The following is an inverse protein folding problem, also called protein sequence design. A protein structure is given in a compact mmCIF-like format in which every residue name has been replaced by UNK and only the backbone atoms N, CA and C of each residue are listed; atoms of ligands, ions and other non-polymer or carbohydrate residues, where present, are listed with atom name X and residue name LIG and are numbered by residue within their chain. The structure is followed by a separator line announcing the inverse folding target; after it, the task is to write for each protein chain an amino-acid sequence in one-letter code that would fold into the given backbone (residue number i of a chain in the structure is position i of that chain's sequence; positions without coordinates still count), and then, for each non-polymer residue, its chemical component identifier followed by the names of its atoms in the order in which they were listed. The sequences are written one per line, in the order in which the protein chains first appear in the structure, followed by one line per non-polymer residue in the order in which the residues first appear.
data_IF_215920305814
#
_entry.id   IF_215920305814
#
_cell.length_a   1.000
_cell.length_b   1.000
_cell.length_c   1.000
_cell.angle_alpha   90.00
_cell.angle_beta   90.00
_cell.angle_gamma   90.00
#
_symmetry.space_group_name_H-M   'P 1'
#
loop_
_entity.id
_entity.type
_entity.pdbx_description
1 polymer ?
#
# COMPACT_ATOMS: atom_id res chain seq x y z
N UNK A 1 -17.75 -11.28 15.71
CA UNK A 1 -16.73 -12.69 16.16
C UNK A 1 -16.33 -13.64 15.32
N UNK A 2 -17.44 -14.20 15.42
CA UNK A 2 -16.66 -15.73 15.17
C UNK A 2 -16.10 -15.44 13.23
N UNK A 3 -16.81 -14.95 12.73
CA UNK A 3 -15.67 -14.45 11.17
C UNK A 3 -14.71 -14.29 11.69
N UNK A 4 -14.55 -13.03 12.23
CA UNK A 4 -13.26 -12.20 12.77
C UNK A 4 -12.03 -13.61 13.07
N UNK A 5 -12.31 -14.30 13.79
CA UNK A 5 -11.86 -15.40 14.60
C UNK A 5 -11.13 -16.60 13.60
N UNK A 6 -12.12 -17.18 12.71
CA UNK A 6 -11.61 -17.80 11.68
C UNK A 6 -10.87 -17.32 10.37
N UNK A 7 -11.02 -16.06 10.15
CA UNK A 7 -9.67 -15.65 9.13
C UNK A 7 -8.76 -15.58 9.54
N UNK A 8 -8.75 -14.94 11.16
CA UNK A 8 -7.18 -15.21 11.98
C UNK A 8 -6.37 -16.78 11.92
N UNK A 9 -7.55 -17.48 12.49
CA UNK A 9 -6.90 -19.22 12.30
C UNK A 9 -6.76 -19.64 11.20
N UNK A 10 -7.50 -18.94 9.96
CA UNK A 10 -7.13 -19.53 8.76
C UNK A 10 -5.48 -19.03 8.01
N UNK A 11 -5.40 -18.12 8.85
CA UNK A 11 -3.97 -17.18 8.14
C UNK A 11 -3.00 -16.61 9.18
N UNK A 12 -3.30 -16.70 10.26
CA UNK A 12 -2.11 -16.72 11.70
C UNK A 12 -0.61 -17.57 11.19
N UNK A 13 -0.88 -18.88 10.73
CA UNK A 13 -0.12 -19.99 10.58
C UNK A 13 1.05 -19.47 9.26
N UNK A 14 1.30 -18.19 8.61
CA UNK A 14 1.80 -17.35 7.72
C UNK A 14 2.74 -16.28 8.15
N UNK A 15 4.27 -16.64 8.23
CA UNK A 15 4.90 -16.15 8.97
C UNK A 15 4.90 -14.64 8.67
N UNK A 16 4.32 -13.94 7.35
CA UNK A 16 4.32 -13.23 6.20
C UNK A 16 2.89 -12.42 7.01
N UNK A 17 2.14 -12.75 7.29
CA UNK A 17 1.11 -12.11 7.93
C UNK A 17 1.45 -11.37 8.98
N UNK A 18 1.81 -10.07 9.13
CA UNK A 18 2.18 -9.42 10.00
C UNK A 18 1.04 -8.37 11.36
N UNK A 19 -0.24 -8.53 10.20
CA UNK A 19 -1.59 -8.39 11.40
C UNK A 19 -2.91 -8.08 10.78
N UNK A 20 -3.71 -7.31 11.38
CA UNK A 20 -4.75 -7.21 11.11
C UNK A 20 -5.80 -5.96 11.07
N UNK A 21 -6.76 -5.73 9.84
CA UNK A 21 -7.41 -4.37 10.30
C UNK A 21 -8.92 -5.07 10.86
N UNK A 22 -9.24 -4.80 12.25
CA UNK A 22 -10.56 -4.82 12.80
C UNK A 22 -11.69 -4.44 12.15
N UNK A 23 -11.55 -3.08 11.08
CA UNK A 23 -12.05 -2.94 10.70
C UNK A 23 -11.61 -1.65 9.47
N UNK A 24 -12.29 -1.38 8.22
CA UNK A 24 -12.19 -0.28 7.47
C UNK A 24 -13.37 0.68 7.51
N UNK A 25 -12.80 1.79 7.50
CA UNK A 25 -13.84 2.69 7.44
C UNK A 25 -15.19 2.72 8.04
N UNK A 26 -15.37 2.27 9.19
CA UNK A 26 -16.31 2.32 9.84
C UNK A 26 -17.10 3.67 10.84
N UNK A 27 -15.37 4.08 11.27
CA UNK A 27 -16.07 5.52 10.99
C UNK A 27 -15.51 6.65 10.14
N UNK A 28 -16.80 6.94 9.02
CA UNK A 28 -16.78 7.85 7.75
C UNK A 28 -17.87 9.19 8.01
N UNK A 29 -18.38 9.20 8.88
CA UNK A 29 -19.76 10.21 9.18
C UNK A 29 -19.85 10.79 10.62
N UNK A 30 -20.34 11.92 10.61
CA UNK A 30 -20.54 12.19 12.50
C UNK A 30 -21.82 11.20 12.76
N UNK A 31 -22.52 10.69 12.57
CA UNK A 31 -23.26 9.45 12.70
C UNK A 31 -22.76 7.86 13.39
N UNK A 32 -21.34 7.78 12.66
CA UNK A 32 -21.09 6.59 13.09
C UNK A 32 -19.73 7.15 14.02
N UNK A 33 -19.01 8.34 13.79
CA UNK A 33 -17.78 8.64 15.16
C UNK A 33 -18.44 8.38 16.43
N UNK A 34 -20.01 9.05 16.42
CA UNK A 34 -20.89 8.96 17.60
C UNK A 34 -21.30 7.76 18.49
N UNK A 35 -20.97 6.42 18.00
CA UNK A 35 -21.66 5.32 17.94
C UNK A 35 -20.74 4.05 18.10
N UNK A 36 -19.70 4.33 17.18
CA UNK A 36 -19.40 2.67 16.90
C UNK A 36 -17.98 3.04 17.51
N UNK A 37 -16.89 3.79 17.62
CA UNK A 37 -15.83 3.58 18.59
C UNK A 37 -15.39 2.85 19.49
N UNK A 38 -16.68 2.97 20.16
CA UNK A 38 -16.37 1.66 21.61
C UNK A 38 -16.56 0.45 21.26
N UNK A 39 -17.54 0.07 20.09
CA UNK A 39 -17.22 -1.04 19.45
C UNK A 39 -15.88 -1.56 18.59
N UNK A 40 -14.99 -0.63 18.01
CA UNK A 40 -14.07 -1.11 17.49
C UNK A 40 -13.08 -1.79 18.76
N UNK A 41 -12.71 -0.52 19.56
CA UNK A 41 -11.86 -1.04 20.55
C UNK A 41 -12.85 -2.55 21.33
N UNK A 42 -13.55 -2.65 21.43
CA UNK A 42 -13.56 -3.60 21.47
C UNK A 42 -13.55 -5.10 21.34
N UNK A 43 -13.97 -4.71 19.55
CA UNK A 43 -13.00 -5.74 18.76
C UNK A 43 -11.82 -6.18 18.84
N UNK A 44 -10.89 -4.89 18.64
CA UNK A 44 -9.63 -5.45 19.18
C UNK A 44 -9.40 -5.85 20.80
N UNK A 45 -9.74 -5.34 21.27
CA UNK A 45 -9.31 -6.23 22.51
C UNK A 45 -9.94 -7.60 22.96
N UNK A 46 -11.25 -8.01 21.77
CA UNK A 46 -11.53 -9.58 21.89
C UNK A 46 -10.26 -9.94 20.59
N UNK A 47 -10.05 -9.36 19.83
CA UNK A 47 -8.67 -10.16 18.90
C UNK A 47 -8.12 -9.75 19.57
N UNK A 48 -7.23 -9.43 20.03
CA UNK A 48 -5.37 -9.04 20.88
C UNK A 48 -6.02 -10.80 21.81
N UNK A 49 -7.12 -10.56 22.75
CA UNK A 49 -7.12 -11.52 22.98
C UNK A 49 -7.11 -13.26 22.43
N UNK A 50 -8.03 -13.12 21.58
CA UNK A 50 -7.36 -14.50 20.73
C UNK A 50 -6.42 -14.73 20.20
N UNK A 51 -5.76 -13.92 19.56
CA UNK A 51 -4.75 -13.93 19.12
C UNK A 51 -3.29 -14.43 19.97
N UNK A 52 -3.52 -13.81 21.09
CA UNK A 52 -2.32 -13.82 22.16
C UNK A 52 -2.96 -15.53 22.74
N UNK A 53 -4.15 -16.06 23.12
CA UNK A 53 -4.71 -17.05 23.22
C UNK A 53 -4.09 -18.33 22.38
N UNK A 54 -3.82 -17.71 20.91
CA UNK A 54 -3.96 -18.84 19.97
C UNK A 54 -2.28 -19.09 19.31
N UNK A 55 -1.34 -17.68 19.36
CA UNK A 55 -0.12 -17.95 19.51
C UNK A 55 1.17 -18.99 20.36
N UNK A 56 -0.07 -18.77 21.75
CA UNK A 56 0.64 -19.44 22.89
C UNK A 56 0.66 -20.95 22.21
N UNK A 57 -0.10 -21.50 21.51
CA UNK A 57 -0.29 -22.84 20.96
C UNK A 57 1.08 -23.37 19.35
N UNK A 58 1.38 -21.78 19.46
CA UNK A 58 2.68 -22.03 17.99
C UNK A 58 4.00 -22.12 18.25
N UNK A 59 4.38 -22.96 17.77
CA UNK A 59 6.15 -23.09 18.10
C UNK A 59 7.14 -21.68 17.74
N UNK A 60 6.40 -20.71 17.40
CA UNK A 60 7.05 -19.91 17.16
C UNK A 60 6.40 -18.34 17.39
N UNK A 61 7.73 -17.76 18.30
CA UNK A 61 6.89 -17.00 18.97
C UNK A 61 7.25 -15.61 18.32
N UNK A 62 6.20 -15.28 17.30
CA UNK A 62 6.14 -14.02 16.59
C UNK A 62 4.65 -13.00 16.86
N UNK A 63 4.81 -12.40 16.68
CA UNK A 63 3.74 -10.91 16.98
C UNK A 63 2.90 -10.98 15.63
N UNK A 64 1.64 -10.81 15.91
CA UNK A 64 0.16 -10.64 15.39
C UNK A 64 -0.64 -9.35 15.33
N UNK A 65 0.03 -7.72 14.63
CA UNK A 65 -0.57 -6.99 15.21
C UNK A 65 -1.85 -6.66 15.00
N UNK A 66 -2.86 -5.55 15.59
CA UNK A 66 -4.37 -5.55 15.37
C UNK A 66 -4.37 -4.00 14.98
N UNK A 67 -4.85 -3.71 14.16
CA UNK A 67 -5.13 -2.16 13.47
C UNK A 67 -6.02 -2.17 13.00
N UNK A 68 -6.49 -0.36 12.38
CA UNK A 68 -7.50 -0.55 12.09
C UNK A 68 -7.25 0.86 11.08
N UNK A 69 -8.03 0.75 9.89
CA UNK A 69 -8.11 1.28 8.61
C UNK A 69 -9.09 2.75 8.47
N UNK A 70 -8.53 3.65 8.41
CA UNK A 70 -9.46 4.63 8.62
C UNK A 70 -9.74 5.76 7.22
N UNK A 71 -10.99 5.85 7.44
CA UNK A 71 -11.58 6.77 6.06
C UNK A 71 -10.66 7.73 5.96
N UNK A 72 -11.03 8.47 4.81
CA UNK A 72 -10.34 10.05 3.93
C UNK A 72 -11.18 10.95 4.93
N UNK A 73 -11.47 10.79 6.07
CA UNK A 73 -12.69 12.45 6.48
C UNK A 73 -11.64 13.37 7.25
N UNK A 74 -11.53 14.38 7.25
CA UNK A 74 -10.07 14.98 7.49
C UNK A 74 -10.24 15.59 9.20
N UNK A 75 -11.79 16.04 9.13
CA UNK A 75 -12.45 16.06 10.19
C UNK A 75 -12.30 14.91 11.32
N UNK A 76 -12.40 13.91 11.03
CA UNK A 76 -12.58 12.61 12.01
C UNK A 76 -11.76 11.92 11.88
N UNK A 77 -10.35 12.29 11.07
CA UNK A 77 -8.91 11.47 11.42
C UNK A 77 -8.13 11.57 12.81
N UNK A 78 -7.86 12.36 13.16
CA UNK A 78 -7.36 12.75 14.43
C UNK A 78 -7.71 12.33 16.07
N UNK A 79 -9.69 12.95 16.14
CA UNK A 79 -10.31 12.20 16.87
C UNK A 79 -10.65 10.82 16.62
N UNK A 80 -10.34 9.92 15.70
CA UNK A 80 -10.44 8.26 15.40
C UNK A 80 -9.07 8.24 15.90
N UNK A 81 -8.24 8.55 15.79
CA UNK A 81 -6.54 7.95 15.83
C UNK A 81 -6.56 8.32 17.48
N UNK A 82 -6.79 9.55 18.40
CA UNK A 82 -6.68 9.78 19.49
C UNK A 82 -7.40 8.71 20.46
N UNK A 83 -8.68 8.39 20.11
CA UNK A 83 -9.50 7.53 20.74
C UNK A 83 -8.90 6.09 20.67
N UNK A 84 -8.24 5.31 18.97
CA UNK A 84 -8.29 4.21 19.21
C UNK A 84 -6.70 3.35 19.51
N UNK A 85 -6.23 4.79 19.63
CA UNK A 85 -4.41 4.44 20.20
C UNK A 85 -4.05 5.25 21.47
N UNK A 86 -4.98 5.25 22.23
CA UNK A 86 -5.11 5.84 23.72
C UNK A 86 -4.86 4.72 24.48
N UNK A 87 -4.36 4.93 25.84
CA UNK A 87 -4.99 4.47 26.60
C UNK A 87 -5.87 4.23 27.77
N UNK A 88 -6.79 3.43 27.91
CA UNK A 88 -8.13 4.40 28.61
C UNK A 88 -7.48 4.55 30.12
N UNK A 89 -6.58 3.46 30.99
CA UNK A 89 -6.24 4.27 31.88
C UNK A 89 -5.17 4.18 32.01
N UNK A 90 -4.18 4.50 31.09
CA UNK A 90 -3.29 5.36 31.14
C UNK A 90 -1.60 4.31 31.23
N UNK A 91 -2.17 3.10 31.42
CA UNK A 91 -1.42 1.34 30.78
C UNK A 91 -1.52 1.61 29.53
N UNK A 92 -0.11 1.09 29.43
CA UNK A 92 0.55 0.32 27.92
C UNK A 92 -0.18 -0.71 27.91
N UNK A 93 -0.39 -1.53 28.94
CA UNK A 93 -0.98 -3.16 29.11
C UNK A 93 -2.68 -3.11 28.19
N UNK A 94 -3.26 -1.78 28.02
CA UNK A 94 -4.53 -1.61 27.62
C UNK A 94 -4.49 -2.03 26.46
N UNK A 95 -5.19 -3.75 26.21
CA UNK A 95 -5.49 -4.62 25.50
C UNK A 95 -6.53 -4.38 23.86
N UNK A 96 -7.53 -2.85 24.87
CA UNK A 96 -7.90 -2.83 23.49
C UNK A 96 -7.94 -1.60 22.86
N UNK A 97 -6.25 -1.13 22.55
CA UNK A 97 -5.78 0.33 21.64
C UNK A 97 -5.15 -0.62 20.55
N UNK A 98 -5.49 -0.38 19.50
CA UNK A 98 -5.11 -0.58 17.88
C UNK A 98 -3.55 -0.75 18.21
N UNK A 99 -2.63 -1.71 17.64
CA UNK A 99 -1.62 -1.70 17.15
C UNK A 99 -0.98 -0.66 16.40
N UNK A 100 -1.55 -0.53 15.24
CA UNK A 100 -1.30 0.03 13.98
C UNK A 100 -2.32 0.85 13.24
N UNK A 101 -1.90 1.98 12.49
CA UNK A 101 -2.92 2.92 12.04
C UNK A 101 -3.06 2.76 10.98
N UNK A 102 -3.73 2.42 9.96
CA UNK A 102 -3.81 2.58 8.52
C UNK A 102 -4.68 3.34 8.64
N UNK A 103 -4.15 5.20 7.31
CA UNK A 103 -5.15 6.12 6.94
C UNK A 103 -5.43 6.00 5.73
N UNK A 104 -6.41 5.26 4.63
CA UNK A 104 -6.78 5.94 3.36
C UNK A 104 -6.87 7.35 3.19
N UNK A 105 -6.14 7.61 2.61
CA UNK A 105 -5.32 9.18 1.87
C UNK A 105 -5.64 9.44 0.35
N UNK A 106 -6.72 10.08 0.23
CA UNK A 106 -6.62 10.60 -1.69
C UNK A 106 -6.64 12.43 -1.65
N UNK A 107 -6.32 12.44 -1.00
CA UNK A 107 -5.70 13.99 -0.59
C UNK A 107 -4.64 14.85 -1.66
N UNK A 108 -3.96 14.05 -2.14
CA UNK A 108 -3.05 14.46 -3.27
C UNK A 108 -3.67 13.58 -4.51
N UNK A 109 -3.78 14.42 -6.33
CA UNK A 109 -4.03 14.00 -6.73
C UNK A 109 -3.45 14.46 -7.74
N UNK A 110 -2.79 13.66 -9.12
CA UNK A 110 -1.97 14.14 -9.80
C UNK A 110 -2.19 14.88 -10.59
N UNK A 111 -0.99 16.01 -10.41
CA UNK A 111 -1.30 17.05 -11.57
C UNK A 111 -1.64 18.81 -10.80
N UNK A 112 -2.50 18.55 -9.76
CA UNK A 112 -3.41 19.45 -9.54
C UNK A 112 -3.07 19.83 -7.85
N UNK A 113 -2.18 18.68 -7.02
CA UNK A 113 -1.37 18.98 -6.04
C UNK A 113 -0.17 18.90 -5.56
N UNK A 114 -0.01 19.31 -4.44
CA UNK A 114 1.61 19.58 -3.86
C UNK A 114 1.81 19.04 -2.56
N UNK A 115 2.90 19.34 -2.13
CA UNK A 115 3.44 18.55 -0.48
C UNK A 115 2.19 19.74 0.16
N UNK A 116 2.08 20.89 -0.13
CA UNK A 116 1.25 21.39 0.67
C UNK A 116 -0.18 21.62 0.38
N UNK A 117 -0.50 21.88 -0.76
CA UNK A 117 -1.92 22.38 -1.55
C UNK A 117 -2.41 20.55 -1.15
N UNK A 118 -1.65 19.26 -1.10
CA UNK A 118 -2.57 18.67 -0.62
C UNK A 118 -2.99 18.07 0.69
N UNK A 119 -1.99 18.83 1.88
CA UNK A 119 -2.75 18.78 2.87
C UNK A 119 -1.68 17.77 3.43
N UNK A 120 -0.45 17.06 2.85
CA UNK A 120 0.06 16.15 3.92
C UNK A 120 1.29 16.87 4.69
N UNK A 121 1.64 18.20 4.23
CA UNK A 121 2.59 19.07 5.34
C UNK A 121 1.65 18.73 6.73
N UNK A 122 0.55 18.83 6.50
CA UNK A 122 -0.76 18.70 8.22
C UNK A 122 -0.08 17.67 9.03
N UNK A 123 -0.26 16.63 8.20
CA UNK A 123 0.08 14.81 9.00
C UNK A 123 1.17 14.68 9.57
N UNK A 124 2.39 15.35 9.52
CA UNK A 124 3.77 15.46 9.85
C UNK A 124 3.45 16.36 11.69
N UNK A 125 3.09 17.56 11.89
CA UNK A 125 2.21 17.65 13.40
C UNK A 125 0.95 16.84 13.71
N UNK A 126 0.50 15.87 12.94
CA UNK A 126 -0.54 15.47 13.30
C UNK A 126 -0.23 14.18 14.31
N UNK A 127 1.04 13.25 13.39
CA UNK A 127 1.62 11.84 13.96
C UNK A 127 2.55 11.90 14.50
N UNK A 128 3.15 13.03 14.65
CA UNK A 128 5.00 13.11 15.38
C UNK A 128 5.11 12.64 16.16
N UNK A 129 4.09 12.43 17.59
CA UNK A 129 3.91 11.82 18.85
C UNK A 129 3.41 10.69 18.85
N UNK A 130 3.26 9.76 17.26
CA UNK A 130 2.70 9.07 17.65
C UNK A 130 3.04 7.78 18.37
N UNK A 131 2.37 7.02 19.30
CA UNK A 131 2.63 5.90 20.45
C UNK A 131 2.48 3.99 18.85
N UNK A 132 2.21 4.47 17.94
CA UNK A 132 2.28 3.30 16.80
C UNK A 132 2.54 3.45 15.88
N UNK A 133 3.08 2.86 14.84
CA UNK A 133 2.97 2.99 13.29
C UNK A 133 1.63 3.71 12.72
N UNK A 134 1.91 4.35 11.76
CA UNK A 134 1.02 5.28 10.88
C UNK A 134 1.36 4.82 9.62
N UNK A 135 0.45 4.55 8.56
CA UNK A 135 0.62 4.28 7.18
C UNK A 135 -0.46 4.93 6.37
N UNK A 136 0.07 4.89 5.07
CA UNK A 136 -1.62 4.98 4.19
C UNK A 136 -1.73 3.44 3.82
N UNK A 137 -3.03 2.92 4.23
CA UNK A 137 -3.54 1.88 4.29
C UNK A 137 -3.90 1.88 2.82
N UNK A 138 -4.79 3.16 1.83
CA UNK A 138 -4.69 3.32 0.75
C UNK A 138 -4.07 4.66 0.24
N UNK A 139 -4.17 4.99 -0.85
CA UNK A 139 -3.72 5.70 -1.92
C UNK A 139 -3.37 5.90 -3.42
N UNK A 140 -3.73 7.01 -4.04
CA UNK A 140 -3.50 7.07 -5.21
C UNK A 140 -4.89 8.13 -5.91
N UNK A 141 -5.45 9.07 -5.72
CA UNK A 141 -6.45 9.86 -6.29
C UNK A 141 -6.48 9.64 -7.70
N UNK A 142 -7.82 9.14 -8.36
CA UNK A 142 -7.51 8.91 -9.79
C UNK A 142 -8.64 9.89 -10.71
N UNK A 143 -8.47 11.02 -10.10
CA UNK A 143 -9.24 12.14 -10.84
C UNK A 143 -8.56 13.21 -11.75
N UNK A 144 -7.38 12.69 -11.49
CA UNK A 144 -6.96 12.78 -12.88
C UNK A 144 -6.29 11.85 -13.18
N UNK A 145 -5.98 11.30 -14.56
CA UNK A 145 -5.72 10.10 -14.98
C UNK A 145 -5.12 10.42 -16.49
N UNK A 146 -3.70 9.88 -16.59
CA UNK A 146 -3.08 8.50 -15.68
C UNK A 146 -2.30 9.38 -14.40
N UNK A 147 -2.49 8.30 -13.21
CA UNK A 147 -1.75 8.84 -12.28
C UNK A 147 -0.62 9.22 -12.69
N UNK A 148 0.20 10.13 -11.87
CA UNK A 148 1.54 10.19 -11.76
C UNK A 148 2.38 9.76 -10.69
N UNK A 149 1.42 9.48 -9.52
CA UNK A 149 1.97 8.97 -8.29
C UNK A 149 3.44 9.69 -7.42
N UNK A 150 3.29 10.73 -8.32
CA UNK A 150 4.35 12.22 -7.52
C UNK A 150 3.90 12.00 -5.76
N UNK A 151 2.75 11.56 -5.29
CA UNK A 151 2.79 11.73 -3.61
C UNK A 151 3.62 10.19 -3.43
N UNK A 152 4.23 9.16 -4.01
CA UNK A 152 5.17 8.41 -3.52
C UNK A 152 6.52 8.87 -3.21
N UNK A 153 7.02 9.67 -4.16
CA UNK A 153 8.53 10.25 -4.05
C UNK A 153 8.46 11.66 -3.58
N UNK A 154 7.24 12.43 -3.54
CA UNK A 154 7.03 13.68 -3.13
C UNK A 154 6.27 14.19 -1.39
N UNK A 155 6.19 13.09 -2.01
CA UNK A 155 4.96 13.12 -0.61
C UNK A 155 5.85 11.90 0.68
N UNK A 156 4.96 11.31 0.48
CA UNK A 156 5.01 9.67 1.48
C UNK A 156 6.89 9.05 1.62
N UNK A 157 7.71 8.96 0.94
CA UNK A 157 9.11 9.27 0.87
C UNK A 157 9.88 10.20 1.14
N UNK A 158 9.11 11.35 1.16
CA UNK A 158 10.03 12.84 0.79
C UNK A 158 10.88 12.89 3.02
N UNK A 159 11.76 14.05 2.66
CA UNK A 159 12.63 14.29 3.68
C UNK A 159 11.25 14.58 5.28
N UNK A 160 10.42 14.41 5.07
CA UNK A 160 9.41 14.71 6.59
C UNK A 160 8.52 13.75 6.63
N UNK A 161 7.93 13.24 5.58
CA UNK A 161 7.21 11.78 5.86
C UNK A 161 7.54 10.78 6.50
N UNK A 162 9.02 10.41 5.95
CA UNK A 162 9.52 9.54 6.11
C UNK A 162 9.82 8.97 7.57
N UNK A 163 10.15 10.10 7.95
CA UNK A 163 9.87 10.19 9.72
C UNK A 163 8.92 9.81 10.64
N UNK A 164 7.70 10.30 10.50
CA UNK A 164 6.63 10.06 10.81
C UNK A 164 5.45 8.47 9.99
N UNK A 165 5.42 8.17 9.17
CA UNK A 165 5.02 7.12 8.22
C UNK A 165 5.60 6.11 8.00
N UNK A 166 5.38 5.08 7.69
CA UNK A 166 5.62 3.54 7.73
C UNK A 166 5.12 3.34 6.39
N UNK A 167 4.94 4.72 5.54
CA UNK A 167 5.10 3.89 3.89
C UNK A 167 3.56 3.72 3.68
N UNK A 168 3.42 2.97 2.66
CA UNK A 168 2.08 3.13 2.31
C UNK A 168 1.11 2.36 0.89
N UNK A 169 0.07 1.84 0.96
CA UNK A 169 -0.27 0.92 0.06
C UNK A 169 -0.91 1.58 -1.28
N UNK A 170 -0.44 1.41 -2.29
CA UNK A 170 -1.44 1.65 -3.53
C UNK A 170 -2.42 1.20 -3.97
N UNK A 171 -4.18 1.72 -3.82
CA UNK A 171 -5.17 1.17 -4.22
C UNK A 171 -5.25 1.57 -6.11
N UNK A 172 -5.30 0.45 -6.78
CA UNK A 172 -5.13 -1.06 -6.14
C UNK A 172 -4.54 -1.67 -7.83
N UNK A 173 -4.40 -2.85 -7.51
CA UNK A 173 -3.76 -4.08 -8.35
C UNK A 173 -4.87 -3.78 -9.76
N UNK A 174 -5.77 -4.51 -9.57
CA UNK A 174 -6.78 -5.25 -10.50
C UNK A 174 -7.77 -3.54 -11.04
N UNK A 175 -7.63 -3.66 -12.58
CA UNK A 175 -8.77 -2.56 -12.68
C UNK A 175 -10.02 -3.00 -12.90
N UNK A 176 -10.86 -2.32 -12.12
CA UNK A 176 -12.61 -2.77 -11.90
C UNK A 176 -13.15 -1.55 -11.60
N UNK A 177 -14.75 -1.01 -12.30
CA UNK A 177 -15.38 -0.54 -12.96
C UNK A 177 -14.73 0.92 -11.82
N UNK A 178 -14.37 0.99 -10.67
CA UNK A 178 -13.53 2.26 -9.96
C UNK A 178 -12.67 3.01 -10.74
N UNK A 179 -12.14 2.29 -11.91
CA UNK A 179 -10.80 3.01 -12.64
C UNK A 179 -9.45 3.22 -11.82
N UNK A 180 -9.30 2.39 -10.91
CA UNK A 180 -8.12 2.60 -10.07
C UNK A 180 -6.94 1.28 -10.03
N UNK A 181 -6.87 1.20 -11.26
CA UNK A 181 -6.47 -0.08 -11.76
C UNK A 181 -4.69 -0.04 -12.07
N UNK A 182 -3.68 -1.03 -11.62
CA UNK A 182 -2.58 -0.81 -12.43
C UNK A 182 -2.35 -1.80 -13.48
N UNK A 183 -3.12 -2.68 -13.73
CA UNK A 183 -3.19 -3.95 -13.97
C UNK A 183 -4.95 -4.06 -14.36
N UNK A 184 -5.47 -4.39 -15.95
CA UNK A 184 -5.91 -4.65 -16.42
C UNK A 184 -6.04 -6.70 -16.60
N UNK A 185 -7.00 -7.20 -16.48
CA UNK A 185 -7.24 -8.54 -16.05
C UNK A 185 -8.23 -9.30 -16.63
N UNK A 186 -7.92 -9.89 -18.12
CA UNK A 186 -8.87 -10.27 -19.04
C UNK A 186 -9.97 -11.27 -18.20
N UNK A 187 -11.34 -11.61 -18.15
CA UNK A 187 -12.20 -12.47 -17.84
C UNK A 187 -12.18 -13.58 -18.69
N UNK A 188 -11.76 -13.25 -20.05
CA UNK A 188 -11.75 -14.52 -20.84
C UNK A 188 -10.79 -15.80 -20.78
N UNK A 189 -9.98 -15.03 -20.88
CA UNK A 189 -8.45 -16.01 -20.47
C UNK A 189 -7.22 -15.56 -19.22
N UNK A 190 -8.13 -14.94 -17.98
CA UNK A 190 -6.72 -14.73 -17.28
C UNK A 190 -5.51 -13.70 -17.71
N UNK A 191 -5.11 -13.22 -19.11
CA UNK A 191 -4.60 -12.69 -19.84
C UNK A 191 -4.45 -10.85 -18.63
N UNK A 192 -3.00 -10.55 -18.28
CA UNK A 192 -2.87 -9.44 -17.48
C UNK A 192 -2.39 -8.59 -18.67
N UNK A 193 -2.87 -7.20 -18.30
CA UNK A 193 -2.20 -6.09 -19.18
C UNK A 193 -1.78 -4.81 -18.20
N UNK A 194 -0.33 -4.69 -18.65
CA UNK A 194 -0.19 -3.15 -17.46
C UNK A 194 -0.55 -2.21 -17.96
N UNK A 195 -1.36 -1.13 -17.32
CA UNK A 195 -1.85 0.07 -17.47
C UNK A 195 -0.18 1.19 -17.44
N UNK A 196 -0.78 2.17 -17.74
CA UNK A 196 0.24 3.58 -17.90
C UNK A 196 0.08 3.32 -16.36
N UNK A 197 -0.25 3.41 -15.91
CA UNK A 197 -0.17 3.78 -13.92
C UNK A 197 0.08 2.77 -13.41
N UNK A 198 0.75 1.59 -13.83
CA UNK A 198 2.13 0.39 -13.46
C UNK A 198 3.08 1.42 -13.22
N UNK A 199 3.68 1.59 -14.61
CA UNK A 199 4.57 2.65 -15.23
C UNK A 199 5.06 3.71 -14.43
N UNK A 200 4.10 4.20 -14.10
CA UNK A 200 4.24 5.87 -13.57
C UNK A 200 4.50 5.39 -11.91
N UNK A 201 3.58 4.59 -11.33
CA UNK A 201 3.83 3.86 -10.09
C UNK A 201 5.54 3.42 -9.76
N UNK A 202 6.01 1.92 -10.53
CA UNK A 202 7.03 1.99 -10.84
C UNK A 202 8.21 2.79 -10.89
N UNK A 203 8.00 3.74 -11.28
CA UNK A 203 9.51 5.25 -11.50
C UNK A 203 9.12 5.91 -10.46
N UNK A 204 8.17 6.23 -9.50
CA UNK A 204 7.72 6.73 -8.35
C UNK A 204 8.98 6.02 -7.45
N UNK A 205 8.41 4.92 -7.31
CA UNK A 205 8.81 3.87 -5.90
C UNK A 205 10.61 3.93 -6.63
N UNK A 206 10.85 4.00 -7.51
CA UNK A 206 12.04 3.55 -7.69
C UNK A 206 13.43 4.93 -7.62
N UNK A 207 12.18 6.23 -7.27
CA UNK A 207 13.07 7.17 -6.86
C UNK A 207 12.86 7.07 -5.57
N UNK A 208 12.56 6.54 -4.71
CA UNK A 208 11.89 7.02 -3.74
C UNK A 208 13.16 6.41 -2.29
N UNK A 209 14.00 7.01 -1.50
CA UNK A 209 14.97 7.13 -0.99
C UNK A 209 14.92 6.55 0.37
N UNK A 210 14.47 5.03 1.24
CA UNK A 210 14.31 4.59 2.03
C UNK A 210 15.44 4.70 2.78
N UNK A 211 15.79 5.43 3.90
CA UNK A 211 16.29 5.09 4.97
C UNK A 211 16.54 3.81 5.59
N UNK A 212 18.00 3.47 5.74
CA UNK A 212 17.86 2.24 6.80
C UNK A 212 17.75 2.72 8.10
N UNK A 213 17.32 2.33 8.83
CA UNK A 213 17.21 2.86 10.36
C UNK A 213 17.22 1.19 11.15
N UNK A 214 17.77 1.33 12.24
CA UNK A 214 18.34 0.68 12.63
C UNK A 214 17.19 0.29 14.39
N UNK A 215 16.40 -0.41 14.94
CA UNK A 215 15.36 -0.78 15.85
C UNK A 215 16.12 0.32 17.23
N UNK A 216 17.34 -0.36 17.67
CA UNK A 216 18.20 0.18 18.75
C UNK A 216 18.11 1.88 18.60
N UNK A 217 17.76 2.86 17.89
CA UNK A 217 17.34 3.84 17.15
C UNK A 217 15.87 4.64 17.29
N UNK A 218 15.34 3.80 17.49
CA UNK A 218 13.82 3.89 17.58
C UNK A 218 13.41 4.57 18.92
N UNK A 219 12.65 5.58 18.65
CA UNK A 219 12.43 6.04 20.28
C UNK A 219 11.22 4.66 21.31
N UNK A 220 11.07 4.38 21.99
CA UNK A 220 10.12 3.92 22.91
C UNK A 220 8.97 5.17 23.19
N UNK A 221 8.15 5.20 22.16
CA UNK A 221 6.67 6.22 22.26
C UNK A 221 5.46 5.16 23.74
N UNK A 222 5.56 5.88 24.89
CA UNK A 222 4.31 4.91 25.22
C UNK A 222 3.16 5.78 25.15
N UNK A 223 2.04 4.74 25.04
CA UNK A 223 0.60 5.52 25.00
C UNK A 223 0.59 6.48 25.71
N UNK A 224 -0.79 7.34 24.94
CA UNK A 224 -1.05 8.74 25.65
C UNK A 224 -2.44 8.40 26.89
N UNK A 225 -2.45 8.39 27.78
CA UNK A 225 -3.90 8.36 28.35
C UNK A 225 -5.30 8.69 28.02
N UNK A 226 -5.99 8.27 27.41
CA UNK A 226 -7.20 8.50 26.64
C UNK A 226 -7.72 9.83 27.21
N UNK A 227 -7.55 11.19 26.36
CA UNK A 227 -8.53 12.37 26.52
C UNK A 227 -9.67 12.89 25.97
N UNK A 228 -10.83 13.00 26.75
CA UNK A 228 -12.09 12.70 26.34
C UNK A 228 -12.39 14.62 25.44
N UNK A 229 -11.66 15.56 26.66
CA UNK A 229 -11.86 16.94 26.21
C UNK A 229 -10.84 17.21 24.61
N UNK A 230 -9.60 16.44 24.69
CA UNK A 230 -8.91 16.86 23.32
C UNK A 230 -9.75 15.96 22.11
N UNK A 231 -10.27 14.69 22.37
CA UNK A 231 -11.47 13.83 20.90
C UNK A 231 -12.30 15.00 20.89
N UNK A 232 -13.01 15.48 21.63
CA UNK A 232 -14.19 16.39 21.46
C UNK A 232 -13.75 17.63 21.08
N UNK A 233 -12.22 17.97 21.49
CA UNK A 233 -11.81 19.26 20.84
C UNK A 233 -11.54 19.38 19.07
N UNK A 234 -11.23 18.36 18.96
CA UNK A 234 -11.35 18.22 16.98
C UNK A 234 -12.62 17.82 16.88
N UNK A 235 -13.70 17.23 17.16
CA UNK A 235 -14.79 16.89 16.63
C UNK A 235 -15.80 16.89 17.67
N UNK A 236 -17.03 17.45 18.10
CA UNK A 236 -18.02 17.59 19.21
C UNK A 236 -19.12 16.04 18.96
N UNK A 237 -18.83 15.71 17.58
CA UNK A 237 -20.00 14.38 17.24
C UNK A 237 -18.99 13.09 18.13
N UNK A 238 -18.01 13.52 18.21
CA UNK A 238 -16.83 12.05 18.24
C UNK A 238 -17.59 11.44 19.58
N UNK A 239 -17.56 9.98 19.69
CA UNK A 239 -18.03 9.39 21.23
C UNK A 239 -16.60 9.50 21.90
N UNK A 240 -16.60 10.26 23.02
CA UNK A 240 -15.87 10.14 24.43
C UNK A 240 -15.58 8.84 24.96
N UNK A 241 -17.02 8.12 24.50
CA UNK A 241 -17.33 7.16 25.81
C UNK A 241 -15.87 6.00 25.78
N UNK A 242 -15.49 5.62 26.63
CA UNK A 242 -13.91 4.85 26.90
C UNK A 242 -14.65 3.33 27.74
N UNK A 243 -16.15 2.95 27.99
CA UNK A 243 -16.35 2.21 28.70
C UNK A 243 -17.28 1.15 27.65
N UNK A 244 -16.36 0.43 27.68
CA UNK A 244 -16.78 -0.92 26.06
C UNK A 244 -17.63 -1.87 26.12
N UNK A 245 -18.35 -2.30 25.69
CA UNK A 245 -18.75 -3.36 25.12
C UNK A 245 -18.07 -4.61 25.85
N UNK A 246 -18.64 -5.63 26.83
CA UNK A 246 -18.32 -6.60 27.43
C UNK A 246 -18.55 -7.49 26.71
N UNK A 247 -17.27 -8.70 26.21
CA UNK A 247 -17.70 -9.68 25.75
C UNK A 247 -18.43 -10.87 26.31
N UNK A 248 -19.37 -11.44 25.20
CA UNK A 248 -20.62 -12.05 25.67
C UNK A 248 -19.93 -13.29 26.51
N UNK A 249 -20.73 -14.61 26.21
CA UNK A 249 -20.17 -15.67 26.99
C UNK A 249 -19.49 -16.67 25.56
N UNK A 250 -20.78 -16.38 24.74
CA UNK A 250 -19.91 -17.17 23.27
C UNK A 250 -18.55 -16.89 22.59
N UNK A 251 -18.40 -15.01 22.41
CA UNK A 251 -16.80 -15.03 22.58
C UNK A 251 -16.02 -15.16 23.59
N UNK A 252 -16.34 -15.00 24.73
CA UNK A 252 -15.11 -15.50 25.84
C UNK A 252 -15.00 -17.27 25.58
N UNK A 253 -15.88 -17.61 25.09
CA UNK A 253 -15.86 -19.74 24.71
C UNK A 253 -14.87 -19.62 23.73
N UNK A 254 -14.92 -18.74 22.41
CA UNK A 254 -14.11 -18.66 21.69
C UNK A 254 -12.87 -18.16 21.47
N UNK A 255 -12.65 -17.08 22.47
CA UNK A 255 -11.24 -16.71 22.81
C UNK A 255 -10.65 -17.74 23.27
N UNK A 256 -11.16 -18.37 24.37
CA UNK A 256 -10.37 -19.84 25.39
C UNK A 256 -10.19 -20.98 24.30
N UNK A 257 -11.02 -21.42 23.57
CA UNK A 257 -11.00 -23.11 23.10
C UNK A 257 -11.20 -22.61 21.51
N UNK A 258 -10.76 -21.32 21.20
CA UNK A 258 -10.45 -21.42 19.35
C UNK A 258 -11.69 -21.41 18.93
N UNK A 259 -12.03 -21.42 17.28
CA UNK A 259 -12.58 -21.60 16.03
C UNK A 259 -12.20 -22.63 15.52
N UNK A 260 -13.20 -23.64 15.32
CA UNK A 260 -13.09 -25.10 14.13
C UNK A 260 -12.68 -23.62 12.21
N UNK A 261 -11.83 -24.22 11.75
CA UNK A 261 -11.95 -24.02 10.07
C UNK A 261 -11.44 -24.92 9.57
N UNK A 262 -12.22 -24.92 8.08
CA UNK A 262 -11.72 -26.33 7.35
C UNK A 262 -10.64 -26.21 6.67
N UNK A 263 -9.41 -24.96 6.56
CA UNK A 263 -8.80 -25.11 5.88
C UNK A 263 -7.43 -24.11 6.71
N UNK A 264 -7.01 -24.29 7.25
CA UNK A 264 -5.04 -23.84 8.11
C UNK A 264 -4.64 -23.19 6.94
N UNK A 265 -4.24 -22.12 6.80
CA UNK A 265 -3.02 -21.82 5.63
C UNK A 265 -1.60 -22.40 5.92
N UNK A 266 -0.76 -23.08 4.81
CA UNK A 266 0.41 -23.30 5.09
C UNK A 266 1.50 -22.72 3.73
N UNK A 267 2.49 -22.59 3.89
CA UNK A 267 3.68 -21.66 3.06
C UNK A 267 2.96 -23.78 1.87
N UNK A 268 3.66 -23.47 0.85
CA UNK A 268 3.20 -24.83 -0.29
C UNK A 268 5.26 -24.16 -0.52
N UNK A 269 5.58 -25.19 -0.92
CA UNK A 269 7.33 -25.48 -1.85
C UNK A 269 6.54 -25.25 -3.29
N UNK A 270 7.36 -23.93 -3.65
CA UNK A 270 7.24 -23.75 -5.13
C UNK A 270 8.55 -23.45 -5.99
N UNK A 271 8.32 -25.46 -6.44
CA UNK A 271 9.58 -25.20 -6.96
C UNK A 271 10.91 -24.99 -8.16
N UNK A 272 10.03 -23.60 -8.43
CA UNK A 272 10.56 -22.44 -9.54
C UNK A 272 9.47 -21.08 -8.91
N UNK A 273 10.65 -20.74 -8.54
CA UNK A 273 10.26 -19.16 -8.31
C UNK A 273 9.89 -18.56 -10.13
N UNK A 274 8.91 -18.12 -9.90
CA UNK A 274 8.66 -17.12 -10.83
C UNK A 274 9.23 -16.11 -10.94
N UNK A 275 10.54 -16.04 -11.75
CA UNK A 275 11.47 -15.07 -11.79
C UNK A 275 11.14 -14.51 -13.03
N UNK A 276 9.94 -13.34 -13.04
CA UNK A 276 9.58 -12.72 -14.05
C UNK A 276 11.03 -12.47 -14.87
N UNK A 277 11.68 -13.27 -15.59
CA UNK A 277 12.39 -12.93 -16.38
C UNK A 277 11.89 -12.25 -17.87
N UNK A 278 12.07 -11.00 -18.09
CA UNK A 278 11.61 -10.20 -19.16
C UNK A 278 12.87 -11.18 -20.34
N UNK A 279 12.58 -11.97 -21.23
CA UNK A 279 13.49 -13.06 -21.80
C UNK A 279 12.66 -12.49 -23.18
N UNK A 280 13.46 -12.15 -24.18
CA UNK A 280 12.96 -12.47 -25.28
C UNK A 280 11.55 -11.86 -26.04
N UNK A 281 11.81 -10.09 -26.48
CA UNK A 281 10.67 -9.76 -27.18
C UNK A 281 10.83 -10.03 -28.73
N UNK A 282 9.87 -11.26 -28.91
CA UNK A 282 9.79 -11.41 -30.49
C UNK A 282 9.57 -9.71 -31.11
N UNK A 283 10.10 -9.15 -31.95
CA UNK A 283 9.82 -8.27 -33.00
C UNK A 283 8.96 -8.31 -33.44
N UNK A 284 7.10 -8.39 -33.46
CA UNK A 284 6.43 -7.46 -33.97
C UNK A 284 6.07 -6.29 -33.51
N UNK A 285 6.22 -5.54 -35.26
CA UNK A 285 6.60 -4.38 -34.91
C UNK A 285 6.20 -3.31 -34.22
N UNK A 286 4.98 -3.51 -33.17
CA UNK A 286 4.89 -2.34 -32.05
C UNK A 286 4.52 -2.82 -30.25
N UNK A 287 4.45 -4.37 -30.35
CA UNK A 287 4.15 -4.94 -29.28
C UNK A 287 5.51 -6.28 -28.72
N UNK A 288 5.21 -6.15 -27.76
CA UNK A 288 6.15 -7.17 -27.30
C UNK A 288 5.40 -7.58 -26.30
N UNK A 289 5.12 -9.25 -26.87
CA UNK A 289 4.59 -10.60 -25.65
C UNK A 289 5.97 -10.93 -25.19
N UNK A 290 5.48 -11.43 -23.72
CA UNK A 290 5.97 -12.26 -22.66
C UNK A 290 5.31 -13.08 -22.47
N UNK A 291 5.48 -14.13 -22.54
CA UNK A 291 5.50 -15.63 -22.75
C UNK A 291 5.78 -16.04 -20.72
N UNK A 292 5.00 -16.57 -19.91
CA UNK A 292 5.32 -17.28 -18.39
C UNK A 292 4.83 -18.37 -18.92
N UNK A 293 5.39 -19.24 -18.02
CA UNK A 293 4.59 -20.81 -18.00
C UNK A 293 4.91 -20.92 -16.69
N UNK A 294 3.69 -22.07 -15.90
CA UNK A 294 3.90 -22.21 -14.51
C UNK A 294 3.86 -23.47 -14.44
N UNK A 295 4.29 -24.50 -14.02
CA UNK A 295 4.45 -25.72 -13.86
C UNK A 295 4.80 -25.96 -12.08
N UNK A 296 3.26 -26.66 -11.92
CA UNK A 296 3.13 -27.43 -10.14
C UNK A 296 3.61 -28.80 -10.48
N UNK A 297 4.47 -29.10 -9.45
CA UNK A 297 5.12 -30.19 -9.73
C UNK A 297 4.46 -31.46 -9.27
N UNK A 298 2.71 -31.45 -9.61
CA UNK A 298 1.57 -32.44 -9.15
C UNK A 298 0.74 -33.24 -10.19
N UNK A 299 0.51 -31.91 -11.34
CA UNK A 299 -0.62 -32.20 -12.43
C UNK A 299 0.52 -31.33 -13.77
N UNK A 300 -0.06 -32.22 -14.90
CA UNK A 300 0.60 -31.27 -16.17
C UNK A 300 -0.27 -30.86 -16.96
N UNK A 301 -0.88 -29.54 -15.83
CA UNK A 301 -1.73 -28.82 -16.17
C UNK A 301 -0.55 -27.55 -16.26
N UNK A 302 0.05 -26.97 -16.96
CA UNK A 302 0.88 -25.37 -17.01
C UNK A 302 -0.17 -24.18 -17.29
N UNK A 303 -0.41 -23.75 -16.51
CA UNK A 303 -1.04 -22.75 -16.59
C UNK A 303 -0.27 -21.45 -17.32
N UNK A 304 -0.16 -20.85 -18.56
CA UNK A 304 0.45 -20.14 -19.17
C UNK A 304 -0.17 -18.65 -18.71
N UNK A 305 0.35 -17.70 -18.01
CA UNK A 305 -0.26 -16.50 -18.27
C UNK A 305 0.91 -15.66 -19.10
N UNK A 306 0.03 -14.73 -20.27
CA UNK A 306 0.07 -13.74 -21.13
C UNK A 306 0.40 -12.30 -20.42
N UNK A 307 1.71 -11.62 -20.63
CA UNK A 307 1.47 -10.39 -20.79
C UNK A 307 1.86 -9.35 -21.76
N UNK A 308 1.14 -8.19 -22.20
CA UNK A 308 1.34 -7.49 -23.39
C UNK A 308 2.11 -5.93 -22.92
N UNK A 309 3.43 -5.41 -23.80
CA UNK A 309 3.67 -4.32 -23.24
C UNK A 309 4.21 -3.74 -24.58
N UNK A 310 3.52 -2.26 -24.62
CA UNK A 310 3.79 -1.54 -26.00
C UNK A 310 5.19 -0.81 -25.34
N UNK A 311 6.00 -0.86 -26.90
CA UNK A 311 6.99 -0.01 -26.85
C UNK A 311 7.40 1.48 -26.38
N UNK A 312 6.21 2.38 -25.87
CA UNK A 312 6.41 3.34 -25.46
C UNK A 312 6.76 3.43 -23.57
N UNK A 313 6.10 2.51 -23.39
CA UNK A 313 6.15 2.06 -21.78
C UNK A 313 7.48 1.79 -21.35
N UNK A 314 8.70 1.25 -22.38
CA UNK A 314 9.47 0.66 -22.18
C UNK A 314 10.66 1.87 -21.71
N UNK A 315 11.04 1.96 -20.31
CA UNK A 315 12.10 3.08 -20.02
C UNK A 315 13.87 2.35 -20.26
N UNK A 316 13.90 3.28 -21.33
CA UNK A 316 15.74 2.62 -21.94
C UNK A 316 16.42 3.88 -21.14
N UNK A 317 16.58 2.30 -20.20
CA UNK A 317 17.93 2.94 -19.38
C UNK A 317 19.19 3.01 -20.18
N UNK A 318 19.60 4.39 -21.00
CA UNK A 318 20.46 4.37 -21.56
C UNK A 318 21.23 5.11 -20.01
N UNK A 319 22.15 4.12 -19.51
CA UNK A 319 23.49 4.16 -19.27
C UNK A 319 24.59 5.37 -19.54
N UNK A 320 24.25 6.37 -19.91
CA UNK A 320 25.11 7.43 -20.07
C UNK A 320 26.36 7.96 -19.23
N UNK A 321 27.22 7.11 -18.64
CA UNK A 321 28.63 7.18 -18.60
C UNK A 321 28.89 9.00 -19.31
N UNK A 322 28.68 9.73 -18.05
CA UNK A 322 29.35 10.94 -18.71
C UNK A 322 30.67 11.24 -17.78
N UNK A 323 31.75 11.18 -19.03
CA UNK A 323 33.23 11.45 -18.26
C UNK A 323 32.88 13.10 -18.34
N UNK A 324 33.06 13.01 -16.92
CA UNK A 324 33.82 14.62 -16.32
C UNK A 324 34.61 15.07 -16.83
N UNK A 325 34.39 15.94 -17.73
CA UNK A 325 35.74 16.54 -18.52
C UNK A 325 35.36 18.35 -17.36
N UNK A 326 36.18 18.47 -16.67
CA UNK A 326 36.59 19.60 -15.53
C UNK A 326 37.53 20.68 -16.92
N UNK A 327 36.02 21.44 -16.28
CA UNK A 327 36.06 23.03 -17.04
C UNK A 327 35.92 24.19 -15.96
N UNK A 328 36.99 24.45 -14.79
CA UNK A 328 36.85 25.82 -14.10
C UNK A 328 36.45 26.76 -15.11
N UNK A 329 35.11 27.60 -14.33
CA UNK A 329 35.37 29.08 -14.25
C UNK A 329 34.59 29.72 -13.40
N UNK A 330 35.50 30.52 -12.28
CA UNK A 330 35.09 31.85 -11.35
C UNK A 330 34.00 32.12 -11.22
N UNK A 331 33.94 31.89 -10.05
CA UNK A 331 32.50 33.48 -10.02
C UNK A 331 32.94 34.75 -9.96
N UNK A 332 31.25 35.55 -10.07
CA UNK A 332 31.68 36.95 -10.03
C UNK A 332 30.10 37.43 -9.69
N UNK A 333 30.00 37.81 -8.96
CA UNK A 333 28.13 38.50 -8.21
C UNK A 333 28.09 40.06 -8.87
N UNK A 334 26.72 40.36 -9.12
CA UNK A 334 25.93 41.24 -9.78
C UNK A 334 24.72 41.32 -9.23
N UNK A 335 23.66 41.81 -8.41
CA UNK A 335 22.57 41.86 -8.19
C UNK A 335 22.40 42.98 -9.28
N UNK A 336 20.82 42.90 -10.04
CA UNK A 336 20.02 44.14 -9.79
C UNK A 336 18.84 43.87 -11.01
N UNK A 337 17.72 44.56 -10.39
CA UNK A 337 16.05 44.06 -11.28
C UNK A 337 15.83 44.82 -11.79
N UNK A 338 14.46 44.29 -12.18
CA UNK A 338 13.37 45.10 -13.21
C UNK A 338 12.59 45.02 -14.62
N UNK A 339 11.64 45.31 -14.88
CA UNK A 339 11.06 45.49 -15.54
C UNK A 339 10.51 44.98 -17.39
N UNK A 340 9.75 44.17 -17.50
CA UNK A 340 8.56 44.45 -18.35
C UNK A 340 8.54 44.50 -19.97
N UNK A 341 7.63 43.50 -19.72
CA UNK A 341 7.24 42.75 -21.60
C UNK A 341 7.26 43.88 -22.93
N UNK A 342 7.23 43.31 -23.95
CA UNK A 342 6.38 43.27 -24.57
C UNK A 342 6.50 42.63 -26.28
N UNK A 343 5.50 41.41 -26.65
CA UNK A 343 5.40 41.13 -28.21
C UNK A 343 6.54 41.21 -29.64
N UNK A 344 6.44 40.08 -29.71
CA UNK A 344 6.24 39.71 -31.46
C UNK A 344 5.67 38.56 -31.59
N UNK A 345 4.91 38.64 -32.75
CA UNK A 345 4.00 36.80 -32.77
C UNK A 345 4.59 36.17 -34.50
N UNK A 346 4.32 34.40 -33.86
CA UNK A 346 4.06 34.37 -35.07
C UNK A 346 3.24 32.65 -35.11
N UNK A 347 2.71 32.83 -35.96
CA UNK A 347 1.34 32.09 -36.62
C UNK A 347 1.66 30.63 -36.52
N UNK A 348 0.01 29.89 -35.86
CA UNK A 348 -0.58 28.83 -36.85
C UNK A 348 0.59 27.75 -37.11
N UNK A 349 -0.09 25.93 -36.55
CA UNK A 349 -0.67 25.10 -37.02
C UNK A 349 -1.49 24.45 -36.22
N UNK A 350 -2.72 24.72 -36.41
CA UNK A 350 -3.96 23.80 -35.35
C UNK A 350 -3.68 22.41 -36.29
N UNK A 351 -3.27 21.04 -35.64
CA UNK A 351 -3.82 20.01 -35.86
C UNK A 351 -4.48 19.16 -34.98
N UNK A 352 -5.73 18.99 -35.22
CA UNK A 352 -6.88 18.28 -34.37
C UNK A 352 -6.00 16.96 -34.28
N UNK A 353 -5.71 16.25 -33.24
CA UNK A 353 -5.41 14.76 -33.09
C UNK A 353 -7.14 14.02 -32.08
N UNK A 354 -7.41 13.67 -33.38
CA UNK A 354 -9.11 13.05 -33.09
C UNK A 354 -8.19 11.41 -31.83
N UNK A 355 -8.90 11.17 -30.79
CA UNK A 355 -9.21 10.19 -30.01
C UNK A 355 -9.66 9.33 -30.78
N UNK A 356 -7.97 8.08 -30.98
CA UNK A 356 -8.28 6.88 -31.94
C UNK A 356 -8.39 6.09 -30.57
N UNK A 357 -9.46 5.78 -30.01
CA UNK A 357 -9.45 4.37 -29.27
C UNK A 357 -8.79 3.01 -30.19
N UNK A 358 -8.17 2.40 -30.13
CA UNK A 358 -7.63 1.36 -30.24
C UNK A 358 -8.11 0.43 -29.64
N UNK A 359 -8.98 -0.36 -29.40
CA UNK A 359 -9.24 -1.84 -29.16
C UNK A 359 -8.29 -2.61 -29.79
N UNK A 360 -7.78 -3.67 -29.06
CA UNK A 360 -6.63 -4.36 -29.46
C UNK A 360 -7.42 -5.97 -29.41
N UNK A 361 -7.66 -6.91 -29.93
CA UNK A 361 -8.22 -8.11 -29.43
C UNK A 361 -7.32 -8.81 -29.74
N UNK A 362 -7.38 -10.36 -29.07
CA UNK A 362 -6.58 -11.45 -29.57
C UNK A 362 -7.03 -12.90 -29.72
N UNK A 363 -6.74 -13.27 -30.54
CA UNK A 363 -7.18 -14.78 -30.91
C UNK A 363 -6.60 -15.72 -30.36
N UNK A 364 -6.70 -17.35 -30.21
CA UNK A 364 -6.83 -18.42 -29.96
C UNK A 364 -5.52 -18.85 -29.61
N UNK A 365 -5.53 -20.36 -29.18
CA UNK A 365 -4.97 -20.99 -28.44
C UNK A 365 -4.45 -22.34 -29.34
N UNK A 366 -3.08 -22.53 -28.84
CA UNK A 366 -2.61 -23.92 -29.41
C UNK A 366 -1.20 -24.47 -28.76
N UNK A 367 -1.75 -25.44 -28.28
CA UNK A 367 -0.47 -27.07 -27.57
C UNK A 367 0.69 -26.85 -28.48
N UNK A 368 1.70 -27.00 -28.23
CA UNK A 368 2.70 -27.53 -28.80
C UNK A 368 4.11 -28.25 -28.06
N UNK A 369 4.92 -28.83 -27.64
CA UNK A 369 5.33 -29.35 -26.84
C UNK A 369 7.35 -29.77 -27.52
N UNK A 370 7.89 -29.32 -26.53
CA UNK A 370 9.49 -29.78 -26.82
C UNK A 370 10.77 -28.72 -27.01
N UNK A 371 11.92 -28.49 -26.82
CA UNK A 371 12.86 -28.82 -26.21
C UNK A 371 13.91 -28.40 -25.39
N UNK A 372 14.50 -28.93 -24.50
CA UNK A 372 15.73 -28.54 -23.37
C UNK A 372 16.89 -27.87 -24.06
N UNK A 373 17.07 -26.31 -23.27
CA UNK A 373 18.76 -26.26 -23.44
C UNK A 373 18.93 -25.40 -22.11
N UNK A 374 20.38 -25.82 -22.00
CA UNK A 374 21.58 -25.47 -20.95
C UNK A 374 21.37 -24.28 -20.08
N UNK A 375 22.18 -24.08 -19.03
CA UNK A 375 22.36 -23.19 -18.06
C UNK A 375 23.14 -22.84 -18.07
N UNK A 376 22.89 -21.30 -18.02
CA UNK A 376 24.08 -20.21 -17.91
C UNK A 376 23.87 -19.05 -16.72
N UNK A 377 24.43 -19.13 -15.59
CA UNK A 377 24.38 -18.36 -14.36
C UNK A 377 24.94 -17.11 -14.55
N UNK A 378 24.02 -16.03 -14.38
CA UNK A 378 24.15 -14.76 -14.58
C UNK A 378 23.68 -14.22 -13.28
N UNK A 379 24.37 -13.37 -12.53
CA UNK A 379 24.42 -12.87 -10.87
C UNK A 379 22.96 -11.84 -10.11
N UNK A 380 22.75 -12.47 -9.71
CA UNK A 380 21.05 -11.64 -8.93
C UNK A 380 21.28 -10.38 -8.73
N UNK A 381 20.77 -9.44 -9.49
CA UNK A 381 20.72 -8.47 -8.75
C UNK A 381 19.74 -7.77 -7.02
N UNK A 382 20.41 -7.84 -6.49
CA UNK A 382 19.81 -7.32 -4.87
C UNK A 382 18.96 -6.52 -5.12
N UNK A 383 17.59 -7.47 -5.03
CA UNK A 383 16.44 -7.05 -4.87
C UNK A 383 16.58 -6.49 -3.22
N UNK A 384 17.03 -4.87 -2.80
CA UNK A 384 16.03 -5.00 -1.23
C UNK A 384 14.89 -5.29 -1.15
N UNK A 385 14.59 -6.31 0.23
CA UNK A 385 13.68 -6.91 0.33
C UNK A 385 13.20 -5.70 1.22
N UNK A 386 11.60 -4.69 0.99
CA UNK A 386 10.90 -4.11 1.57
C UNK A 386 10.49 -5.34 1.88
N UNK A 387 9.88 -5.20 3.63
CA UNK A 387 9.38 -6.33 4.40
C UNK A 387 7.91 -6.31 3.51
N UNK A 388 7.90 -7.17 3.00
CA UNK A 388 6.33 -7.60 2.19
C UNK A 388 5.59 -8.68 3.15
N UNK A 389 5.17 -7.67 4.57
CA UNK A 389 4.17 -7.89 5.35
C UNK A 389 2.54 -7.81 4.74
N UNK A 390 2.00 -8.79 5.03
CA UNK A 390 0.16 -9.43 4.65
C UNK A 390 -0.44 -8.68 5.79
N UNK A 391 -1.00 -7.71 5.74
CA UNK A 391 -2.18 -7.04 6.38
C UNK A 391 -3.53 -7.52 6.19
N UNK A 392 -4.57 -7.89 6.31
CA UNK A 392 -4.94 -8.24 6.12
C UNK A 392 -7.18 -8.05 6.48
N UNK A 393 -8.06 -7.50 5.67
CA UNK A 393 -9.14 -6.68 6.60
C UNK A 393 -10.05 -7.62 6.90
N UNK A 394 -10.63 -7.88 8.34
CA UNK A 394 -11.34 -9.03 8.82
C UNK A 394 -12.27 -8.46 8.35
N UNK A 395 -12.99 -7.19 8.31
CA UNK A 395 -14.83 -7.01 7.97
C UNK A 395 -15.04 -6.82 6.41
#
# INVERSE_FOLDING_TARGET
MSRVFRVIESFRSYSNVIGFFIGNEIINDEPSAGKDPKFIRAVTRDTKQYILNRLADDDDAREIYVGYSAADVISLRMPTFEYLTCAINGNDSDVSSIDFFGLNSYEWCSGSSDWQSSGYSKLVSGFENSSVPVFFSEYGCNKNSPRTFDEVSDGIYNDKLIDILDGGLVYEYSQEASNYGLVDISDDDNSVTLLQDFFNFKKQLEKAEIPTINETKVDDVSSLKCNASLIQGYDKSFSANFTLPVANKDIKWMIDNGVGVNYKGKFVDVDQYINPYVSGGSKASNVTKYDFSVSTASSASATSIYFTVHKSDLINSVSTTKKSSSRSASRSSSRSSSRAASHSAVSSVVSSAKAISTSVTVSSISSHSSHKNEVGKLEAGRWTAGIFGLILALI
#
